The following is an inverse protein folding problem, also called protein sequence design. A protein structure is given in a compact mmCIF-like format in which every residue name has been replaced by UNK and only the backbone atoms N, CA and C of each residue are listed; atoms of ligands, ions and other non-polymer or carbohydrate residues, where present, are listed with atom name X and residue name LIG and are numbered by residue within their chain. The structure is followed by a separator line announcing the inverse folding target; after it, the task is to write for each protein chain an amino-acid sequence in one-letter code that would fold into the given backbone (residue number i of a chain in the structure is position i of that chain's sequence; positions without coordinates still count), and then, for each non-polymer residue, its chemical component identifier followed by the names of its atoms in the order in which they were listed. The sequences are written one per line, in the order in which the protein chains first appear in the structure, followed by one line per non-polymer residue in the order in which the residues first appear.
data_IF_624633566278
#
_entry.id   IF_624633566278
#
_cell.length_a   1.000
_cell.length_b   1.000
_cell.length_c   1.000
_cell.angle_alpha   90.00
_cell.angle_beta   90.00
_cell.angle_gamma   90.00
#
_symmetry.space_group_name_H-M   'P 1'
#
loop_
_entity.id
_entity.type
_entity.pdbx_description
1 polymer ?
#
# COMPACT_ATOMS: atom_id res chain seq x y z
N UNK A 1 -0.43 -6.03 34.33
CA UNK A 1 -0.18 -5.08 32.98
C UNK A 1 0.85 -5.18 31.43
N UNK A 2 0.85 -6.82 31.64
CA UNK A 2 1.87 -7.17 30.54
C UNK A 2 0.98 -8.15 29.58
N UNK A 3 -0.01 -7.93 29.76
CA UNK A 3 -0.93 -8.23 28.46
C UNK A 3 -1.79 -7.70 27.67
N UNK A 4 -1.35 -6.35 27.86
CA UNK A 4 -1.51 -5.18 26.48
C UNK A 4 -0.36 -4.80 25.67
N UNK A 5 0.46 -5.36 25.28
CA UNK A 5 1.70 -5.23 24.34
C UNK A 5 1.38 -6.59 23.87
N UNK A 6 1.27 -7.64 24.08
CA UNK A 6 1.36 -8.68 23.20
C UNK A 6 1.09 -8.37 21.28
N UNK A 7 -0.22 -7.75 21.17
CA UNK A 7 -0.41 -7.61 19.56
C UNK A 7 0.27 -6.39 19.13
N UNK A 8 1.32 -5.57 19.57
CA UNK A 8 2.08 -4.97 19.39
C UNK A 8 3.31 -5.40 19.51
N UNK A 9 3.79 -6.05 20.04
CA UNK A 9 4.94 -6.36 19.57
C UNK A 9 5.39 -7.85 18.54
N UNK A 10 4.15 -8.34 18.37
CA UNK A 10 4.00 -9.18 17.30
C UNK A 10 3.54 -8.66 15.99
N UNK A 11 3.00 -7.15 15.59
CA UNK A 11 2.76 -6.79 14.70
C UNK A 11 3.91 -5.47 14.56
N UNK A 12 4.97 -5.27 15.28
CA UNK A 12 6.42 -4.87 14.83
C UNK A 12 7.07 -5.87 14.50
N UNK A 13 7.44 -7.08 15.08
CA UNK A 13 7.69 -8.05 14.46
C UNK A 13 8.09 -8.66 13.24
N UNK A 14 6.25 -8.11 12.46
CA UNK A 14 5.98 -8.55 11.30
C UNK A 14 6.62 -7.71 9.88
N UNK A 15 6.57 -6.21 10.61
CA UNK A 15 7.17 -5.06 10.27
C UNK A 15 9.08 -4.94 9.96
N UNK A 16 9.42 -5.93 10.86
CA UNK A 16 11.25 -5.69 11.14
C UNK A 16 11.33 -4.60 12.02
N UNK A 17 10.52 -4.68 13.31
CA UNK A 17 10.77 -3.34 14.09
C UNK A 17 10.97 -4.15 15.35
N UNK A 18 11.25 -5.63 15.58
CA UNK A 18 11.14 -5.80 17.08
C UNK A 18 12.49 -5.19 18.00
N UNK A 19 11.97 -4.55 19.36
CA UNK A 19 13.27 -3.80 20.30
C UNK A 19 12.63 -2.67 20.13
N UNK A 20 11.66 -2.14 19.27
CA UNK A 20 11.16 -0.84 19.01
C UNK A 20 10.09 -0.24 20.29
N UNK A 21 9.45 -1.08 20.74
CA UNK A 21 8.72 -1.07 21.27
C UNK A 21 8.19 0.06 21.93
N UNK A 22 9.53 0.84 22.92
CA UNK A 22 9.54 1.69 23.97
C UNK A 22 10.10 3.26 22.89
N UNK A 23 10.41 2.60 21.99
CA UNK A 23 10.81 4.19 21.45
C UNK A 23 9.59 4.76 20.79
N UNK A 24 9.74 6.36 20.72
CA UNK A 24 8.73 7.55 20.27
C UNK A 24 9.18 7.25 19.28
N UNK A 25 8.01 8.42 18.14
CA UNK A 25 8.09 8.17 16.72
C UNK A 25 9.55 9.51 16.77
N UNK A 26 9.43 10.11 17.38
CA UNK A 26 11.23 10.86 17.08
C UNK A 26 12.29 10.42 17.33
N UNK A 27 12.23 9.16 17.81
CA UNK A 27 13.92 8.21 17.34
C UNK A 27 13.60 7.38 16.71
N UNK A 28 12.13 7.30 16.06
CA UNK A 28 12.44 6.01 14.26
C UNK A 28 12.95 7.10 13.38
N UNK A 29 13.88 6.44 12.29
CA UNK A 29 13.94 6.72 10.93
C UNK A 29 12.52 6.92 10.23
N UNK A 30 12.25 8.20 9.03
CA UNK A 30 11.75 7.93 8.42
C UNK A 30 11.09 6.50 7.42
N UNK A 31 11.85 5.43 7.43
CA UNK A 31 11.61 4.39 7.23
C UNK A 31 11.08 3.52 8.03
N UNK A 32 11.47 3.73 9.66
CA UNK A 32 10.93 2.75 10.34
C UNK A 32 9.49 3.16 11.11
N UNK A 33 9.14 4.70 10.83
CA UNK A 33 8.02 5.38 11.01
C UNK A 33 6.83 4.52 9.99
N UNK A 34 7.38 4.68 8.74
CA UNK A 34 6.47 4.17 7.84
C UNK A 34 6.10 2.69 8.00
N UNK A 35 7.11 1.94 8.50
CA UNK A 35 6.75 0.50 9.07
C UNK A 35 5.91 0.74 10.32
N UNK A 36 6.03 1.43 11.12
CA UNK A 36 5.12 1.42 11.98
C UNK A 36 3.28 1.75 11.81
N UNK A 37 3.23 2.77 10.60
CA UNK A 37 2.17 2.65 9.76
C UNK A 37 1.62 1.31 9.33
N UNK A 38 2.31 0.67 8.98
CA UNK A 38 2.10 -0.96 8.55
C UNK A 38 1.83 -2.03 9.59
N UNK A 39 2.34 -1.93 10.46
CA UNK A 39 2.12 -2.77 12.36
C UNK A 39 0.58 -2.19 12.32
N UNK A 40 0.27 -1.10 12.32
CA UNK A 40 -1.11 -0.12 13.39
C UNK A 40 -1.98 -0.80 12.24
N UNK A 41 -1.90 -0.69 11.20
CA UNK A 41 -3.13 -1.25 10.28
C UNK A 41 -3.06 -2.55 10.35
N UNK A 42 -2.49 -3.73 10.48
CA UNK A 42 -2.69 -5.39 11.14
C UNK A 42 -2.88 -4.88 12.39
N UNK A 43 -3.06 -4.61 13.87
CA UNK A 43 -3.14 -4.92 15.12
C UNK A 43 -4.94 -4.76 14.59
N UNK A 44 -5.16 -6.18 15.56
CA UNK A 44 -6.50 -6.06 15.81
C UNK A 44 -6.92 -5.56 16.71
N UNK A 45 -8.20 -4.95 16.58
CA UNK A 45 -9.07 -4.37 17.57
C UNK A 45 -9.79 -5.21 18.09
N UNK A 46 -9.60 -5.52 19.61
CA UNK A 46 -10.65 -6.43 19.81
C UNK A 46 -11.88 -6.10 20.62
N UNK A 47 -12.40 -5.19 20.28
CA UNK A 47 -13.82 -4.55 19.98
C UNK A 47 -14.59 -4.97 18.65
N UNK A 48 -13.94 -5.43 17.57
CA UNK A 48 -14.70 -5.44 16.85
C UNK A 48 -15.28 -6.71 16.39
N UNK A 49 -16.11 -7.15 15.76
CA UNK A 49 -16.80 -8.11 15.46
C UNK A 49 -16.18 -9.33 15.32
N UNK A 50 -16.43 -10.99 15.87
CA UNK A 50 -15.68 -12.12 15.36
C UNK A 50 -15.80 -12.06 13.74
N UNK A 51 -14.97 -12.26 12.98
CA UNK A 51 -14.78 -12.78 11.35
C UNK A 51 -15.19 -11.53 10.58
N UNK A 52 -15.34 -10.34 11.27
CA UNK A 52 -14.75 -9.48 10.49
C UNK A 52 -13.58 -8.76 9.68
N UNK A 53 -13.72 -8.92 7.99
CA UNK A 53 -12.62 -8.57 6.99
C UNK A 53 -12.27 -7.81 7.17
N UNK A 54 -10.72 -7.31 7.78
CA UNK A 54 -10.66 -5.59 7.16
C UNK A 54 -10.43 -5.34 5.92
N UNK A 55 -10.40 -3.96 5.61
CA UNK A 55 -10.14 -3.50 4.11
C UNK A 55 -8.83 -2.48 4.66
N UNK A 56 -7.74 -2.65 4.32
CA UNK A 56 -6.53 -1.96 4.32
C UNK A 56 -6.44 -0.86 3.34
N UNK A 57 -6.23 0.47 3.79
CA UNK A 57 -6.21 1.89 2.99
C UNK A 57 -4.45 2.00 3.06
N UNK A 58 -4.30 2.14 1.58
CA UNK A 58 -2.81 2.76 1.62
C UNK A 58 -2.82 3.86 0.29
N UNK A 59 -2.10 5.16 0.76
CA UNK A 59 -2.07 6.38 0.20
C UNK A 59 -0.87 6.35 -0.63
N UNK A 60 -0.37 6.53 -1.19
CA UNK A 60 0.92 6.66 -1.93
C UNK A 60 2.25 5.87 -0.95
N UNK A 61 2.00 4.66 -0.68
CA UNK A 61 2.76 4.56 0.25
C UNK A 61 4.39 4.33 -0.13
N UNK A 62 4.84 4.17 -1.19
CA UNK A 62 5.94 4.23 -1.88
C UNK A 62 7.00 5.88 -1.98
N UNK A 63 5.94 6.71 -1.97
CA UNK A 63 6.56 7.98 -2.30
C UNK A 63 7.34 8.72 -1.10
N UNK A 64 8.77 9.36 -2.24
CA UNK A 64 9.37 9.61 -1.69
C UNK A 64 10.84 8.32 -1.58
N UNK A 65 10.49 7.12 -1.39
CA UNK A 65 11.83 6.01 -1.29
C UNK A 65 12.68 5.61 -2.30
N UNK A 66 13.71 5.01 -2.01
CA UNK A 66 14.38 4.52 -3.13
C UNK A 66 13.60 3.27 -3.81
N UNK A 67 14.15 2.81 -4.85
CA UNK A 67 14.17 1.58 -5.38
C UNK A 67 13.82 0.32 -4.94
N UNK A 68 14.73 0.29 -3.64
CA UNK A 68 14.63 -0.70 -2.79
C UNK A 68 13.96 -1.13 -1.33
N UNK A 69 14.03 0.54 -0.93
CA UNK A 69 12.70 0.77 0.55
C UNK A 69 11.52 0.46 -0.29
N UNK A 70 10.96 0.88 -1.70
CA UNK A 70 9.96 0.78 -2.41
C UNK A 70 9.54 -0.83 -2.36
N UNK A 71 10.26 -1.84 -2.64
CA UNK A 71 10.50 -3.40 -2.92
C UNK A 71 10.02 -3.65 -1.28
N UNK A 72 10.50 -3.48 -0.64
CA UNK A 72 10.49 -3.90 0.71
C UNK A 72 9.10 -2.97 1.40
N UNK A 73 8.36 -1.98 0.92
CA UNK A 73 7.07 -1.61 1.33
C UNK A 73 6.14 -2.26 0.40
N UNK A 74 6.17 -3.00 -0.73
CA UNK A 74 5.39 -3.43 -1.34
C UNK A 74 5.18 -4.90 -1.05
N UNK A 75 6.29 -5.46 -0.39
CA UNK A 75 5.93 -6.82 0.43
C UNK A 75 5.34 -6.51 1.73
N UNK A 76 5.62 -5.87 2.43
CA UNK A 76 4.95 -5.40 3.54
C UNK A 76 2.93 -5.00 3.00
N UNK A 77 3.02 -4.48 2.08
CA UNK A 77 1.33 -4.37 1.85
C UNK A 77 0.70 -5.55 1.41
N UNK A 78 1.83 -6.71 0.90
CA UNK A 78 0.87 -7.84 0.51
C UNK A 78 0.83 -8.55 1.88
N UNK A 79 1.90 -8.56 2.36
CA UNK A 79 2.34 -9.84 3.99
C UNK A 79 1.01 -8.91 4.86
N UNK A 80 0.87 -7.37 4.94
CA UNK A 80 0.10 -6.96 5.86
C UNK A 80 -1.98 -7.50 5.46
N UNK A 81 -2.03 -7.18 4.07
CA UNK A 81 -3.37 -8.13 3.22
C UNK A 81 -3.50 -9.13 4.18
N UNK A 82 -2.53 -10.32 3.37
CA UNK A 82 -2.53 -11.83 4.06
C UNK A 82 -2.62 -12.10 5.42
N UNK A 83 -1.72 -11.42 6.29
CA UNK A 83 -2.35 -11.56 7.87
C UNK A 83 -3.67 -11.10 8.24
N UNK A 84 -4.28 -10.17 7.74
CA UNK A 84 -5.18 -9.18 8.36
C UNK A 84 -6.18 -10.04 8.05
N UNK A 85 -6.10 -10.82 6.71
CA UNK A 85 -7.27 -11.82 6.33
C UNK A 85 -8.13 -10.94 5.29
N UNK A 86 -7.96 -10.27 5.10
CA UNK A 86 -8.85 -9.41 4.36
C UNK A 86 -8.37 -8.42 3.08
N UNK A 87 -8.79 -7.47 2.65
CA UNK A 87 -8.36 -7.21 1.41
C UNK A 87 -7.91 -5.60 1.76
N UNK A 88 -7.03 -5.15 0.32
CA UNK A 88 -6.29 -3.76 0.33
C UNK A 88 -7.23 -3.05 -0.84
N UNK A 89 -6.60 -1.92 -1.00
CA UNK A 89 -6.63 -0.65 -1.63
C UNK A 89 -5.78 0.15 -1.25
N UNK A 90 -4.67 0.11 -2.42
CA UNK A 90 -3.49 1.31 -2.51
C UNK A 90 -3.59 1.42 -3.34
N UNK A 91 -3.65 3.56 -3.52
CA UNK A 91 -3.68 4.76 -4.25
C UNK A 91 -2.17 4.60 -4.66
N UNK A 92 -1.49 4.63 -5.85
CA UNK A 92 -0.71 4.75 -6.28
C UNK A 92 -0.06 5.39 -7.70
N UNK A 93 0.98 5.91 -8.05
CA UNK A 93 1.29 6.50 -9.53
C UNK A 93 2.36 5.74 -9.82
N UNK A 94 2.93 4.76 -9.09
CA UNK A 94 4.57 4.04 -9.08
C UNK A 94 3.82 3.24 -9.77
N UNK A 95 4.43 2.66 -10.93
CA UNK A 95 4.26 1.22 -11.93
C UNK A 95 4.47 -0.19 -10.95
N UNK A 96 5.80 -0.23 -10.51
CA UNK A 96 5.98 -0.98 -9.80
C UNK A 96 5.20 -1.64 -8.76
N UNK A 97 4.62 -0.59 -7.73
CA UNK A 97 3.82 -0.72 -6.98
C UNK A 97 2.35 -1.57 -7.45
N UNK A 98 2.04 -0.99 -8.50
CA UNK A 98 1.27 -1.46 -8.95
C UNK A 98 0.66 -2.69 -9.63
N UNK A 99 2.07 -3.02 -10.48
CA UNK A 99 2.19 -4.66 -10.63
C UNK A 99 2.67 -5.80 -9.75
N UNK A 100 3.34 -5.06 -8.14
CA UNK A 100 3.54 -6.23 -7.27
C UNK A 100 2.37 -6.28 -5.85
N UNK A 101 1.61 -5.36 -6.00
CA UNK A 101 0.34 -5.31 -5.05
C UNK A 101 -1.05 -5.36 -5.13
N UNK A 102 -1.05 -5.49 -6.88
CA UNK A 102 -2.72 -5.53 -7.20
C UNK A 102 -3.00 -7.13 -8.08
N UNK A 103 -4.41 -7.36 -7.50
CA UNK A 103 -4.92 -7.97 -8.25
C UNK A 103 -5.66 -7.36 -9.34
N UNK A 104 -6.53 -6.65 -8.99
CA UNK A 104 -7.07 -5.65 -9.77
C UNK A 104 -6.69 -4.53 -9.74
N UNK A 105 -6.71 -3.30 -10.79
CA UNK A 105 -6.16 -2.21 -11.53
C UNK A 105 -7.90 -1.09 -11.29
N UNK A 106 -7.33 0.15 -10.78
CA UNK A 106 -9.18 0.95 -11.56
C UNK A 106 -7.86 2.44 -11.44
N UNK A 107 -8.58 2.98 -13.03
CA UNK A 107 -7.72 4.22 -13.42
C UNK A 107 -8.35 5.13 -13.49
N UNK A 108 -7.95 6.40 -12.28
CA UNK A 108 -8.81 7.36 -12.22
C UNK A 108 -8.37 8.83 -12.71
N UNK A 109 -8.90 9.17 -13.78
CA UNK A 109 -8.74 10.15 -14.25
C UNK A 109 -9.77 11.43 -14.21
N UNK A 110 -9.38 12.84 -13.62
CA UNK A 110 -10.51 13.65 -13.94
C UNK A 110 -11.38 13.60 -13.16
N UNK A 111 -11.57 12.75 -12.46
CA UNK A 111 -13.01 12.53 -11.11
C UNK A 111 -13.64 10.68 -11.82
N UNK A 112 -13.20 10.89 -12.75
CA UNK A 112 -13.85 9.50 -13.17
C UNK A 112 -12.62 8.26 -13.28
N UNK A 113 -13.35 7.13 -13.03
CA UNK A 113 -13.12 5.36 -13.55
C UNK A 113 -12.93 5.72 -15.09
N UNK A 114 -11.74 5.93 -15.54
CA UNK A 114 -11.60 5.33 -17.32
C UNK A 114 -11.59 4.06 -17.73
N UNK A 115 -10.39 3.30 -16.64
CA UNK A 115 -10.55 2.06 -16.71
C UNK A 115 -10.39 0.82 -15.75
N UNK A 116 -10.47 -0.36 -16.11
CA UNK A 116 -10.79 -0.99 -14.57
C UNK A 116 -10.44 -2.76 -15.30
N UNK A 117 -9.95 -3.70 -14.73
CA UNK A 117 -9.69 -4.77 -14.79
C UNK A 117 -8.62 -5.64 -14.17
N UNK A 118 -8.06 -6.59 -14.44
CA UNK A 118 -7.04 -7.59 -13.94
C UNK A 118 -6.08 -6.82 -13.83
N UNK A 119 -4.83 -7.15 -13.05
CA UNK A 119 -2.99 -6.15 -13.44
C UNK A 119 -2.76 -7.23 -14.18
N UNK A 120 -3.31 -8.10 -15.29
CA UNK A 120 -2.94 -8.89 -16.92
C UNK A 120 -3.13 -8.39 -17.37
N UNK A 121 -4.85 -7.49 -17.72
CA UNK A 121 -5.18 -6.76 -18.56
C UNK A 121 -4.70 -5.79 -18.43
N UNK A 122 -4.77 -4.80 -17.41
CA UNK A 122 -4.06 -3.74 -17.66
C UNK A 122 -2.73 -3.71 -18.12
N UNK A 123 -1.86 -4.97 -17.90
CA UNK A 123 -0.45 -4.98 -18.46
C UNK A 123 -0.47 -4.95 -20.03
N UNK A 124 -1.87 -5.51 -20.74
CA UNK A 124 -1.32 -5.69 -22.32
C UNK A 124 -2.54 -4.49 -22.74
N UNK A 125 -3.29 -3.89 -22.55
CA UNK A 125 -4.77 -2.97 -22.30
C UNK A 125 -4.01 -2.04 -23.71
N UNK A 126 -4.91 -1.64 -24.58
CA UNK A 126 -4.92 -0.95 -25.67
C UNK A 126 -5.84 0.67 -25.52
N UNK A 127 -6.51 0.52 -24.25
CA UNK A 127 -6.82 1.96 -23.88
C UNK A 127 -6.05 2.75 -23.50
N UNK A 128 -6.37 4.61 -24.34
CA UNK A 128 -5.93 5.28 -24.49
C UNK A 128 -5.11 5.76 -22.84
N UNK A 129 -5.77 5.64 -22.22
CA UNK A 129 -5.27 6.04 -20.65
C UNK A 129 -4.63 5.04 -20.18
N UNK A 130 -4.77 3.96 -20.22
CA UNK A 130 -3.92 2.85 -19.85
C UNK A 130 -2.62 2.69 -20.29
N UNK A 131 -2.69 3.24 -21.63
CA UNK A 131 -1.55 3.22 -22.86
C UNK A 131 -0.80 4.20 -22.42
N UNK A 132 -1.28 5.43 -22.15
CA UNK A 132 -0.99 6.76 -21.84
C UNK A 132 0.03 6.38 -20.37
N UNK A 133 -0.26 5.92 -19.31
CA UNK A 133 0.12 5.68 -18.32
C UNK A 133 1.27 4.95 -18.04
N UNK A 134 0.88 3.60 -18.65
CA UNK A 134 2.00 2.36 -18.35
C UNK A 134 3.44 2.95 -19.60
N UNK A 135 3.20 3.86 -20.44
CA UNK A 135 4.10 4.60 -21.15
C UNK A 135 4.81 5.06 -20.85
N UNK A 136 4.46 6.67 -20.31
CA UNK A 136 4.67 7.58 -19.83
C UNK A 136 4.62 8.59 -20.35
N UNK A 137 3.60 8.48 -21.71
CA UNK A 137 3.52 9.27 -22.67
C UNK A 137 2.88 10.62 -22.32
N UNK A 138 3.56 11.46 -22.97
CA UNK A 138 3.09 13.00 -23.06
C UNK A 138 2.09 13.41 -23.99
N UNK A 139 1.85 12.48 -24.55
CA UNK A 139 0.89 12.38 -25.87
C UNK A 139 0.08 11.09 -25.67
N UNK A 140 -1.51 12.23 -25.22
CA UNK A 140 -3.07 11.22 -25.41
C UNK A 140 -3.96 11.57 -24.67
N UNK A 141 -4.58 10.91 -23.78
CA UNK A 141 -5.75 11.77 -23.28
C UNK A 141 -5.62 12.61 -22.09
N UNK A 142 -4.47 12.23 -21.02
CA UNK A 142 -4.44 12.47 -20.00
C UNK A 142 -3.56 13.69 -19.99
N UNK A 143 -4.16 14.83 -19.64
CA UNK A 143 -3.11 15.94 -20.04
C UNK A 143 -2.26 16.32 -18.62
N UNK A 144 -0.99 16.84 -18.60
CA UNK A 144 0.09 17.14 -17.50
C UNK A 144 -1.19 18.35 -16.85
N UNK A 145 -0.53 17.97 -15.27
CA UNK A 145 -1.25 19.48 -14.46
C UNK A 145 -0.45 20.70 -15.12
N UNK A 146 -0.89 21.53 -15.67
CA UNK A 146 -0.12 22.53 -15.31
C UNK A 146 0.74 23.50 -14.43
N UNK A 147 1.99 23.46 -14.64
CA UNK A 147 3.48 23.60 -13.63
C UNK A 147 2.95 25.12 -13.17
#
# INVERSE_FOLDING_TARGET
MAESHAPLVVALEAVGLAGTEDLYPGELSGGMQKRVSFARAVIEDPSQPEGLRPLLLFDEPTAGLDPVACTRIEDLIVQSTDIAGGSSVVVSHVMSTILRTADRVVLLYDGEFRWQGSVADFQTSTNPYVLQFRTASLSGPMQPAEL
#
